data_IF_260065595875
#
_entry.id   IF_260065595875
#
_cell.length_a   1.000
_cell.length_b   1.000
_cell.length_c   1.000
_cell.angle_alpha   90.00
_cell.angle_beta   90.00
_cell.angle_gamma   90.00
#
_symmetry.space_group_name_H-M   'P 1'
#
loop_
_entity.id
_entity.type
_entity.pdbx_description
1 polymer ?
#
# COMPACT_ATOMS: atom_id res chain seq x y z
N UNK A 1 -11.13 -24.65 -42.96
CA UNK A 1 -10.61 -23.96 -42.24
C UNK A 1 -11.22 -22.79 -41.65
N UNK A 2 -10.72 -21.44 -43.15
CA UNK A 2 -11.16 -20.28 -43.02
C UNK A 2 -12.60 -20.07 -43.14
N UNK A 3 -13.32 -20.48 -44.05
CA UNK A 3 -15.09 -20.81 -44.18
C UNK A 3 -15.69 -21.14 -43.20
N UNK A 4 -15.53 -21.77 -42.04
CA UNK A 4 -16.03 -22.45 -40.96
C UNK A 4 -16.26 -21.16 -39.90
N UNK A 5 -14.89 -20.83 -39.91
CA UNK A 5 -14.86 -19.47 -39.16
C UNK A 5 -15.65 -18.22 -39.25
N UNK A 6 -15.92 -18.20 -40.85
CA UNK A 6 -16.55 -16.93 -41.24
C UNK A 6 -17.92 -17.08 -41.41
N UNK A 7 -18.46 -18.52 -41.67
CA UNK A 7 -20.29 -18.86 -41.04
C UNK A 7 -19.72 -19.10 -39.68
N UNK A 8 -19.34 -18.96 -38.97
CA UNK A 8 -19.72 -18.95 -37.33
C UNK A 8 -19.59 -17.16 -36.95
N UNK A 9 -19.27 -16.34 -37.58
CA UNK A 9 -18.82 -15.08 -37.62
C UNK A 9 -20.02 -14.54 -38.04
N UNK A 10 -20.36 -14.99 -39.33
CA UNK A 10 -21.77 -14.35 -39.73
C UNK A 10 -23.03 -14.98 -38.74
N UNK A 11 -22.99 -16.08 -38.05
CA UNK A 11 -23.79 -16.57 -37.43
C UNK A 11 -24.23 -15.60 -36.03
N UNK A 12 -22.92 -15.36 -35.85
CA UNK A 12 -23.00 -14.70 -34.41
C UNK A 12 -23.29 -13.02 -34.65
N UNK A 13 -23.45 -12.71 -36.06
CA UNK A 13 -23.73 -11.30 -36.31
C UNK A 13 -24.92 -10.96 -36.55
N UNK A 14 -25.62 -11.95 -37.11
CA UNK A 14 -26.92 -12.51 -36.94
C UNK A 14 -27.55 -12.35 -35.44
N UNK A 15 -27.31 -13.20 -34.53
CA UNK A 15 -27.50 -13.32 -33.29
C UNK A 15 -27.65 -12.06 -32.41
N UNK A 16 -26.66 -11.32 -32.88
CA UNK A 16 -26.17 -9.80 -32.53
C UNK A 16 -27.67 -9.01 -32.74
N UNK A 17 -27.83 -9.24 -33.83
CA UNK A 17 -28.45 -7.83 -34.86
C UNK A 17 -30.34 -8.65 -33.78
N UNK A 18 -30.42 -9.66 -33.77
CA UNK A 18 -31.71 -10.43 -33.93
C UNK A 18 -31.84 -9.53 -31.84
N UNK A 19 -30.57 -10.16 -30.67
CA UNK A 19 -30.73 -9.56 -29.03
C UNK A 19 -30.81 -8.02 -29.27
N UNK A 20 -30.22 -7.16 -30.48
CA UNK A 20 -30.67 -5.68 -30.42
C UNK A 20 -31.92 -5.50 -30.71
N UNK A 21 -32.68 -5.91 -31.79
CA UNK A 21 -34.27 -6.19 -32.05
C UNK A 21 -34.76 -6.24 -30.88
N UNK A 22 -34.58 -7.28 -30.08
CA UNK A 22 -35.25 -7.58 -29.06
C UNK A 22 -35.33 -6.03 -27.46
N UNK A 23 -34.03 -6.12 -27.85
CA UNK A 23 -33.89 -4.90 -26.69
C UNK A 23 -34.30 -3.46 -27.19
N UNK A 24 -34.72 -3.42 -28.61
CA UNK A 24 -35.41 -2.26 -28.77
C UNK A 24 -36.87 -2.37 -28.69
N UNK A 25 -37.35 -3.55 -28.56
CA UNK A 25 -38.56 -3.64 -28.87
C UNK A 25 -38.75 -3.46 -26.97
N UNK A 26 -38.33 -3.91 -26.04
CA UNK A 26 -37.93 -3.78 -24.76
C UNK A 26 -38.36 -2.45 -24.23
N UNK A 27 -37.38 -1.55 -24.80
CA UNK A 27 -37.31 -0.38 -24.52
C UNK A 27 -38.68 0.76 -25.06
N UNK A 28 -39.05 0.56 -26.43
CA UNK A 28 -40.62 0.73 -26.33
C UNK A 28 -41.97 0.73 -25.54
N UNK A 29 -41.65 -0.64 -25.47
CA UNK A 29 -42.62 -1.37 -24.14
C UNK A 29 -42.39 -0.35 -22.70
N UNK A 30 -41.33 -0.08 -22.61
CA UNK A 30 -41.31 0.69 -21.10
C UNK A 30 -41.36 2.17 -21.27
N UNK A 31 -41.21 2.67 -22.27
CA UNK A 31 -42.05 3.86 -22.63
C UNK A 31 -43.26 4.18 -22.69
N UNK A 32 -44.11 3.30 -23.37
CA UNK A 32 -45.54 3.36 -22.86
C UNK A 32 -46.09 3.69 -21.87
N UNK A 33 -45.57 2.69 -20.49
CA UNK A 33 -46.32 3.16 -19.05
C UNK A 33 -45.53 4.63 -18.31
N UNK A 34 -44.93 5.19 -19.35
CA UNK A 34 -44.24 6.49 -18.62
C UNK A 34 -45.39 8.06 -18.86
N UNK A 35 -46.32 7.79 -19.81
CA UNK A 35 -46.94 8.90 -20.25
C UNK A 35 -48.43 9.34 -19.46
N UNK A 36 -48.18 9.71 -17.86
CA UNK A 36 -49.26 10.50 -17.06
C UNK A 36 -48.28 11.22 -16.05
N UNK A 37 -47.67 12.16 -16.69
CA UNK A 37 -47.93 13.29 -15.76
C UNK A 37 -46.65 14.46 -16.55
N UNK A 38 -47.40 15.10 -17.64
CA UNK A 38 -47.30 16.78 -17.84
C UNK A 38 -46.52 17.49 -17.17
N UNK A 39 -45.14 18.25 -17.50
CA UNK A 39 -45.21 19.23 -18.22
C UNK A 39 -45.28 20.95 -17.25
N UNK A 40 -44.14 21.01 -17.30
CA UNK A 40 -44.21 22.64 -17.86
C UNK A 40 -43.09 23.33 -17.85
N UNK A 41 -42.45 24.22 -18.40
CA UNK A 41 -41.14 25.20 -18.88
C UNK A 41 -41.13 26.56 -18.64
N UNK A 42 -40.57 27.25 -18.16
CA UNK A 42 -40.23 28.46 -18.35
C UNK A 42 -41.20 29.86 -18.29
N UNK A 43 -40.84 30.49 -17.42
CA UNK A 43 -40.21 31.90 -17.83
C UNK A 43 -39.74 33.06 -16.31
N UNK A 44 -38.90 33.48 -16.52
CA UNK A 44 -38.78 34.66 -15.45
C UNK A 44 -39.07 36.16 -16.00
N UNK A 45 -39.92 36.99 -15.01
CA UNK A 45 -39.86 38.97 -15.15
C UNK A 45 -39.92 38.93 -13.42
N UNK A 46 -39.70 40.50 -13.79
CA UNK A 46 -38.92 41.18 -12.89
C UNK A 46 -40.69 42.23 -12.35
N UNK A 47 -40.35 42.59 -11.32
CA UNK A 47 -41.00 43.57 -10.34
C UNK A 47 -41.98 43.62 -9.28
N UNK A 48 -41.81 44.84 -8.52
CA UNK A 48 -42.34 45.12 -7.29
C UNK A 48 -43.58 45.24 -6.66
N UNK A 49 -43.71 46.02 -5.27
CA UNK A 49 -44.89 45.71 -4.20
C UNK A 49 -46.05 46.06 -4.04
N UNK A 50 -46.59 45.21 -3.35
CA UNK A 50 -47.85 45.70 -2.69
C UNK A 50 -48.56 45.00 -1.46
N UNK A 51 -49.28 45.53 -0.91
CA UNK A 51 -49.43 45.28 0.79
C UNK A 51 -51.02 44.20 0.81
N UNK A 52 -51.08 43.56 1.89
CA UNK A 52 -52.34 43.45 2.68
C UNK A 52 -52.96 42.08 2.22
N UNK A 53 -52.97 41.23 2.91
CA UNK A 53 -54.29 39.88 2.87
C UNK A 53 -54.05 38.80 3.96
N UNK A 54 -54.73 39.21 5.48
CA UNK A 54 -54.38 38.21 7.09
C UNK A 54 -55.47 36.95 6.31
N UNK A 55 -54.56 36.20 6.65
CA UNK A 55 -55.21 34.57 6.93
C UNK A 55 -54.24 33.43 6.88
N UNK A 56 -54.67 33.38 8.94
CA UNK A 56 -53.84 32.48 9.20
C UNK A 56 -54.08 31.00 9.11
N UNK A 57 -52.99 30.38 8.51
CA UNK A 57 -53.08 29.22 8.33
C UNK A 57 -51.20 28.27 9.00
N UNK A 58 -51.74 27.21 9.96
CA UNK A 58 -50.84 26.67 10.84
C UNK A 58 -49.54 25.84 9.88
N UNK A 59 -48.41 26.76 10.03
CA UNK A 59 -47.58 25.56 9.07
C UNK A 59 -46.73 25.24 9.54
N UNK A 60 -47.05 23.88 10.00
CA UNK A 60 -46.34 22.58 9.42
C UNK A 60 -44.62 22.67 9.44
N UNK A 61 -43.94 23.03 10.51
CA UNK A 61 -42.75 23.44 10.42
C UNK A 61 -42.51 22.01 9.99
N UNK A 62 -41.23 22.22 8.90
CA UNK A 62 -40.53 21.27 8.30
C UNK A 62 -39.27 20.96 9.52
N UNK A 63 -39.36 20.13 10.14
CA UNK A 63 -38.34 19.63 11.15
C UNK A 63 -37.20 19.39 10.40
N UNK A 64 -36.29 20.26 10.12
CA UNK A 64 -34.60 20.36 9.95
C UNK A 64 -34.45 19.38 10.88
N UNK A 65 -33.56 18.50 10.29
CA UNK A 65 -33.49 16.96 10.46
C UNK A 65 -31.30 17.10 11.16
N UNK A 66 -31.88 18.45 12.35
CA UNK A 66 -30.22 18.48 13.16
C UNK A 66 -29.85 16.59 13.33
N UNK A 67 -28.50 16.48 12.37
CA UNK A 67 -27.45 15.45 12.39
C UNK A 67 -26.90 14.99 13.39
N UNK A 68 -27.80 14.01 14.31
CA UNK A 68 -27.46 13.28 15.59
C UNK A 68 -26.61 12.72 15.68
N UNK A 69 -25.41 12.70 16.12
CA UNK A 69 -24.25 12.08 16.43
C UNK A 69 -24.07 10.73 16.48
N UNK A 70 -23.54 9.94 15.70
CA UNK A 70 -24.11 8.38 15.85
C UNK A 70 -23.21 8.00 17.45
N UNK A 71 -24.08 7.08 18.40
CA UNK A 71 -23.81 7.06 19.08
C UNK A 71 -22.73 5.42 18.73
N UNK A 72 -21.21 5.38 18.83
CA UNK A 72 -20.79 4.22 18.67
C UNK A 72 -20.84 3.04 19.67
N UNK A 73 -21.12 3.33 21.15
CA UNK A 73 -21.09 2.19 22.34
C UNK A 73 -22.66 1.75 21.99
N UNK A 74 -23.78 2.49 21.35
CA UNK A 74 -24.49 1.18 20.86
C UNK A 74 -24.57 -0.02 19.98
N UNK A 75 -23.14 -0.26 19.28
CA UNK A 75 -22.97 -0.74 18.01
C UNK A 75 -21.66 -2.19 17.86
N UNK A 76 -21.84 -3.23 17.91
CA UNK A 76 -20.82 -3.67 17.99
C UNK A 76 -19.29 -3.28 17.02
N UNK A 77 -18.36 -3.94 17.25
CA UNK A 77 -17.09 -3.82 16.58
C UNK A 77 -16.84 -4.86 16.35
N UNK A 78 -15.91 -5.13 14.88
CA UNK A 78 -15.34 -5.94 14.24
C UNK A 78 -14.06 -5.96 14.21
N UNK A 79 -12.48 -6.16 14.42
CA UNK A 79 -11.42 -6.57 13.86
C UNK A 79 -11.41 -7.41 13.20
N UNK A 80 -11.06 -6.30 11.68
CA UNK A 80 -10.72 -6.90 10.13
C UNK A 80 -9.11 -6.31 9.99
N UNK A 81 -8.58 -6.86 8.74
CA UNK A 81 -7.68 -6.71 7.90
C UNK A 81 -8.75 -6.20 6.64
N UNK A 82 -8.05 -5.09 6.06
CA UNK A 82 -8.27 -4.40 4.86
C UNK A 82 -7.35 -4.66 4.12
N UNK A 83 -7.37 -4.96 2.47
CA UNK A 83 -5.87 -5.05 1.43
C UNK A 83 -6.36 -4.28 0.34
N UNK A 84 -5.79 -2.75 0.54
CA UNK A 84 -5.59 -1.88 -0.72
C UNK A 84 -4.53 -1.87 -1.65
N UNK A 85 -5.22 -1.05 -2.48
CA UNK A 85 -4.40 -0.63 -3.81
C UNK A 85 -4.54 1.01 -3.94
N UNK A 86 -3.16 1.67 -4.47
CA UNK A 86 -3.58 3.04 -4.49
C UNK A 86 -2.18 3.43 -5.45
N UNK A 87 -2.61 4.09 -6.45
CA UNK A 87 -1.47 4.91 -7.21
C UNK A 87 -0.75 6.30 -6.54
N UNK A 88 0.39 5.75 -5.93
CA UNK A 88 1.16 6.69 -5.18
C UNK A 88 1.98 8.00 -5.54
N UNK A 89 1.49 7.95 -6.98
CA UNK A 89 1.98 9.10 -7.83
C UNK A 89 1.79 10.75 -7.25
N UNK A 90 0.42 10.95 -6.68
CA UNK A 90 -0.07 11.85 -6.35
C UNK A 90 0.22 12.33 -4.99
N UNK A 91 0.29 11.05 -3.86
CA UNK A 91 0.68 11.06 -2.60
C UNK A 91 2.15 11.86 -2.10
N UNK A 92 2.33 12.29 -0.50
CA UNK A 92 3.03 12.41 0.12
C UNK A 92 3.33 10.78 0.86
N UNK A 93 3.41 9.61 0.22
CA UNK A 93 3.18 8.63 0.87
C UNK A 93 1.94 8.33 1.35
N UNK A 94 1.98 6.75 2.04
CA UNK A 94 1.39 6.28 2.87
C UNK A 94 0.95 6.83 4.11
N UNK A 95 1.72 6.95 4.88
CA UNK A 95 1.59 7.65 6.37
C UNK A 95 1.05 9.24 6.43
N UNK A 96 0.21 9.08 7.40
CA UNK A 96 -0.08 10.44 7.85
C UNK A 96 1.46 11.59 8.35
N UNK A 97 1.56 12.43 7.97
CA UNK A 97 2.87 14.02 8.15
C UNK A 97 2.37 15.24 8.90
N UNK A 98 3.09 15.49 9.59
CA UNK A 98 2.70 16.72 10.33
C UNK A 98 2.79 17.91 9.23
N UNK A 99 2.93 18.08 8.18
CA UNK A 99 3.15 19.23 7.29
C UNK A 99 1.92 18.71 6.37
N UNK A 100 1.36 17.55 6.20
CA UNK A 100 0.41 17.72 4.76
C UNK A 100 -0.58 16.36 5.07
N UNK A 101 -1.47 16.51 4.95
CA UNK A 101 -2.51 15.69 4.38
C UNK A 101 -2.81 15.17 3.02
N UNK A 102 -2.42 15.30 2.39
CA UNK A 102 -2.04 14.60 1.14
C UNK A 102 -1.11 13.43 0.98
N UNK A 103 -1.99 12.49 1.85
CA UNK A 103 -1.36 11.05 1.81
C UNK A 103 -2.55 10.04 1.86
N UNK A 104 -1.89 9.05 1.65
CA UNK A 104 -3.11 7.24 1.39
C UNK A 104 -3.82 7.43 2.93
N UNK A 105 -3.02 7.68 3.66
CA UNK A 105 -3.56 7.47 5.23
C UNK A 105 -4.96 8.38 5.68
N UNK A 106 -4.67 9.43 5.47
CA UNK A 106 -5.20 10.68 5.54
C UNK A 106 -6.91 10.10 5.07
N UNK A 107 -6.74 10.11 3.41
CA UNK A 107 -8.45 9.84 2.66
C UNK A 107 -8.44 8.21 3.24
N UNK A 108 -7.98 7.85 3.42
CA UNK A 108 -8.62 6.20 4.49
C UNK A 108 -9.18 6.62 5.39
N UNK A 109 -8.98 7.22 6.50
CA UNK A 109 -9.18 8.09 7.40
C UNK A 109 -10.58 9.08 7.38
N UNK A 110 -10.64 9.70 6.56
CA UNK A 110 -11.52 10.54 5.93
C UNK A 110 -12.56 9.55 5.36
N UNK A 111 -12.74 8.40 4.34
CA UNK A 111 -13.40 7.76 4.14
C UNK A 111 -14.36 6.87 5.32
N UNK A 112 -13.58 6.08 5.88
CA UNK A 112 -14.07 5.42 7.28
C UNK A 112 -14.41 6.19 8.18
N UNK A 113 -14.64 7.51 8.81
CA UNK A 113 -15.49 8.38 9.38
C UNK A 113 -16.31 8.77 8.74
N UNK A 114 -16.42 9.05 7.31
CA UNK A 114 -17.33 9.68 6.52
C UNK A 114 -18.40 8.66 6.39
N UNK A 115 -18.12 7.36 5.86
CA UNK A 115 -19.16 6.10 6.19
C UNK A 115 -19.45 5.21 7.99
N UNK A 116 -19.21 6.63 8.78
CA UNK A 116 -19.17 6.25 10.07
C UNK A 116 -18.85 4.15 10.72
N UNK A 117 -17.60 4.35 10.11
CA UNK A 117 -17.12 2.97 10.42
C UNK A 117 -16.35 2.88 11.82
N UNK A 118 -15.94 4.04 11.45
CA UNK A 118 -15.20 4.95 12.93
C UNK A 118 -15.77 5.80 13.52
N UNK A 119 -15.02 6.14 15.21
CA UNK A 119 -15.11 7.29 15.38
C UNK A 119 -13.90 8.20 14.92
N UNK A 120 -12.80 7.35 15.63
CA UNK A 120 -11.51 8.27 15.52
C UNK A 120 -10.41 7.19 15.37
N UNK A 121 -8.94 7.97 14.58
CA UNK A 121 -7.68 6.82 14.66
C UNK A 121 -7.68 6.08 15.84
N UNK A 122 -7.77 7.02 17.07
CA UNK A 122 -6.77 6.58 18.41
C UNK A 122 -8.04 5.20 19.18
N UNK A 123 -9.26 5.51 18.33
CA UNK A 123 -10.19 4.28 19.38
C UNK A 123 -10.26 3.16 18.09
N UNK A 124 -9.66 2.88 16.96
CA UNK A 124 -9.77 1.96 15.81
C UNK A 124 -8.97 0.76 15.79
N UNK A 125 -7.91 0.73 16.70
CA UNK A 125 -6.62 -0.17 16.85
C UNK A 125 -5.89 -0.53 15.89
N UNK A 126 -6.02 0.55 15.06
CA UNK A 126 -4.82 0.86 13.65
C UNK A 126 -3.48 0.59 13.87
N UNK A 127 -3.55 -1.23 12.88
CA UNK A 127 -1.93 -0.83 12.19
C UNK A 127 -1.87 -1.09 10.69
N UNK A 128 -0.89 -1.16 10.38
CA UNK A 128 -0.45 -0.57 9.47
C UNK A 128 1.16 -1.56 8.53
N UNK A 129 1.11 -2.35 7.48
CA UNK A 129 1.47 -3.42 7.34
C UNK A 129 2.77 -2.92 6.71
N UNK A 130 2.87 -1.88 5.71
CA UNK A 130 3.99 -1.29 4.94
C UNK A 130 4.08 0.31 5.37
N UNK A 131 5.22 1.12 5.05
CA UNK A 131 5.12 2.57 5.09
C UNK A 131 5.86 2.65 3.63
N UNK A 132 4.79 2.81 2.71
CA UNK A 132 5.47 3.23 1.49
C UNK A 132 5.59 4.79 1.66
N UNK A 133 6.40 5.13 0.59
CA UNK A 133 7.53 6.51 0.33
C UNK A 133 7.01 7.34 -0.41
N UNK A 134 6.21 8.49 -0.53
CA UNK A 134 5.98 9.73 -1.45
C UNK A 134 6.30 8.92 -2.96
N UNK A 135 5.58 8.99 -3.95
CA UNK A 135 5.07 8.58 -5.54
C UNK A 135 5.35 7.17 -4.80
N UNK A 136 5.60 6.15 -4.27
CA UNK A 136 5.59 4.41 -4.61
C UNK A 136 4.19 4.29 -4.17
N UNK A 137 4.18 3.09 -5.23
CA UNK A 137 2.47 2.59 -4.82
C UNK A 137 2.13 1.54 -4.74
N UNK A 138 0.94 0.89 -4.38
CA UNK A 138 0.76 -0.42 -4.03
C UNK A 138 0.04 -0.97 -3.99
N UNK A 139 -0.47 -2.36 -4.42
CA UNK A 139 -1.60 -3.32 -4.65
C UNK A 139 -2.12 -4.26 -3.87
N UNK A 140 -1.13 -4.38 -3.07
CA UNK A 140 -1.73 -5.40 -1.43
C UNK A 140 -1.18 -4.73 -0.47
N UNK A 141 -1.26 -3.26 -0.07
CA UNK A 141 -0.99 -2.68 1.39
C UNK A 141 -2.04 -3.60 2.02
N UNK A 142 -1.55 -3.58 2.84
CA UNK A 142 -2.71 -4.23 4.36
C UNK A 142 -2.70 -3.56 5.79
N UNK A 143 -4.04 -3.46 5.79
CA UNK A 143 -4.28 -2.50 7.52
C UNK A 143 -4.78 -3.41 8.41
N UNK A 144 -4.94 -3.38 9.45
CA UNK A 144 -5.68 -3.91 10.62
C UNK A 144 -6.49 -2.99 11.46
N UNK A 145 -7.55 -3.22 11.72
CA UNK A 145 -8.64 -2.10 12.42
C UNK A 145 -9.70 -2.51 12.81
N UNK A 146 -9.94 -2.09 13.92
CA UNK A 146 -11.81 -2.34 14.11
C UNK A 146 -12.65 -1.33 13.43
N UNK A 147 -13.96 -2.24 13.06
CA UNK A 147 -15.01 -1.56 12.71
C UNK A 147 -16.20 -1.89 13.11
N UNK A 148 -17.00 -0.80 12.83
CA UNK A 148 -18.62 -0.66 13.35
C UNK A 148 -18.98 -1.65 12.39
N UNK A 149 -19.45 -3.27 13.19
CA UNK A 149 -20.22 -4.25 12.63
C UNK A 149 -21.50 -4.19 12.84
N UNK A 150 -22.61 -4.87 11.79
CA UNK A 150 -24.10 -5.09 12.40
C UNK A 150 -23.81 -6.66 13.04
N UNK A 151 -22.98 -7.51 13.09
CA UNK A 151 -22.88 -8.70 14.01
C UNK A 151 -23.22 -8.59 15.43
N UNK A 152 -24.03 -8.96 15.75
CA UNK A 152 -24.67 -9.20 17.65
C UNK A 152 -24.19 -10.32 17.68
N UNK A 153 -23.89 -11.54 17.38
CA UNK A 153 -23.46 -12.55 17.44
C UNK A 153 -22.11 -12.54 18.11
N UNK A 154 -21.67 -13.79 18.47
CA UNK A 154 -19.66 -13.78 18.54
C UNK A 154 -19.54 -14.85 17.40
N UNK A 155 -18.54 -13.63 17.04
CA UNK A 155 -17.73 -14.71 16.04
C UNK A 155 -16.09 -14.10 15.43
N UNK A 156 -15.69 -14.45 14.85
CA UNK A 156 -13.80 -13.90 14.71
C UNK A 156 -14.01 -12.41 14.16
N UNK A 157 -12.97 -11.84 15.36
CA UNK A 157 -13.16 -10.47 15.71
C UNK A 157 -13.81 -9.87 16.67
N UNK A 158 -15.13 -10.40 16.88
CA UNK A 158 -16.30 -9.07 16.75
C UNK A 158 -16.21 -9.15 18.65
N UNK A 159 -16.28 -7.23 18.92
CA UNK A 159 -16.64 -7.14 20.44
C UNK A 159 -17.69 -6.73 20.22
N UNK A 160 -18.68 -7.02 21.32
CA UNK A 160 -20.05 -6.87 21.20
C UNK A 160 -20.04 -5.51 22.74
N UNK A 161 -20.98 -4.58 22.66
CA UNK A 161 -20.83 -3.88 23.60
C UNK A 161 -21.19 -4.04 25.01
N UNK A 162 -21.06 -3.71 25.97
CA UNK A 162 -21.30 -4.05 27.60
C UNK A 162 -22.80 -3.68 27.56
N UNK A 163 -23.65 -2.79 26.86
CA UNK A 163 -25.22 -2.75 27.16
C UNK A 163 -25.89 -3.60 26.36
N UNK A 164 -25.87 -4.19 25.27
CA UNK A 164 -26.76 -5.00 24.58
C UNK A 164 -27.18 -6.58 25.13
N UNK A 165 -28.53 -6.75 25.54
CA UNK A 165 -28.69 -8.24 25.25
C UNK A 165 -28.47 -8.76 24.20
N UNK A 166 -27.88 -9.75 24.44
CA UNK A 166 -27.65 -10.95 22.96
C UNK A 166 -28.62 -11.56 22.51
N UNK A 167 -29.68 -11.93 23.85
CA UNK A 167 -31.07 -12.37 23.41
C UNK A 167 -31.74 -11.61 22.73
N UNK A 168 -32.10 -10.09 22.58
CA UNK A 168 -33.46 -9.68 22.66
C UNK A 168 -33.08 -9.53 20.51
N UNK A 169 -31.87 -9.39 20.31
CA UNK A 169 -31.85 -9.30 18.85
C UNK A 169 -30.99 -10.88 18.03
N UNK A 170 -31.85 -11.64 18.13
CA UNK A 170 -31.45 -12.98 17.49
C UNK A 170 -32.78 -12.85 16.02
N UNK A 171 -32.20 -11.81 15.63
CA UNK A 171 -33.45 -11.66 14.10
C UNK A 171 -32.37 -11.92 12.64
N UNK A 172 -32.19 -12.80 12.53
CA UNK A 172 -31.93 -13.42 11.37
C UNK A 172 -30.39 -13.50 11.36
N UNK A 173 -29.78 -14.19 10.20
CA UNK A 173 -28.09 -13.78 9.99
C UNK A 173 -28.43 -12.80 9.02
N UNK A 174 -28.45 -11.72 9.98
CA UNK A 174 -27.52 -10.25 9.10
C UNK A 174 -26.45 -10.18 8.32
N UNK A 175 -26.23 -9.97 7.13
CA UNK A 175 -25.20 -9.61 6.67
C UNK A 175 -24.18 -8.72 7.22
N UNK A 176 -22.83 -8.83 7.26
CA UNK A 176 -21.75 -7.66 7.74
C UNK A 176 -22.04 -6.54 6.51
N UNK A 177 -21.82 -5.46 7.31
CA UNK A 177 -21.77 -4.05 5.99
C UNK A 177 -20.51 -5.01 5.01
N UNK A 178 -21.19 -4.14 4.10
CA UNK A 178 -20.09 -4.16 2.54
C UNK A 178 -19.12 -3.55 2.85
N UNK A 179 -18.05 -3.59 3.72
CA UNK A 179 -16.62 -2.81 4.05
C UNK A 179 -16.30 -2.13 2.59
N UNK A 180 -15.92 -2.77 1.65
CA UNK A 180 -15.48 -2.32 0.48
C UNK A 180 -16.23 -1.77 -0.34
N UNK A 181 -17.73 -1.75 -1.02
CA UNK A 181 -18.10 -1.03 -1.50
C UNK A 181 -18.80 0.68 -1.19
N UNK A 182 -18.90 0.35 0.74
CA UNK A 182 -19.04 1.94 1.38
C UNK A 182 -17.75 2.64 1.32
N UNK A 183 -16.56 2.11 1.10
CA UNK A 183 -14.99 2.72 1.08
C UNK A 183 -14.86 3.56 -0.55
N UNK A 184 -15.08 2.29 -0.95
CA UNK A 184 -14.45 2.60 -2.50
C UNK A 184 -15.51 3.64 -2.89
N UNK A 185 -17.03 4.47 -2.81
CA UNK A 185 -18.08 4.84 -2.98
C UNK A 185 -17.54 6.45 -2.71
N UNK A 186 -16.38 6.13 -1.17
CA UNK A 186 -16.37 7.74 -1.15
C UNK A 186 -14.15 8.36 -0.71
N UNK A 187 -13.64 7.50 -1.40
CA UNK A 187 -12.59 7.12 -1.62
C UNK A 187 -12.26 7.94 -2.87
N UNK A 188 -11.44 8.11 -2.52
CA UNK A 188 -10.28 9.03 -4.00
C UNK A 188 -10.53 7.82 -5.40
N UNK A 189 -10.82 8.17 -6.26
CA UNK A 189 -10.46 7.01 -7.90
C UNK A 189 -9.15 6.28 -7.42
N UNK A 190 -8.12 7.21 -7.56
CA UNK A 190 -6.93 6.40 -7.21
C UNK A 190 -6.68 5.66 -5.99
N UNK A 191 -7.36 5.37 -5.26
CA UNK A 191 -7.36 4.18 -3.62
C UNK A 191 -8.61 3.58 -3.87
N UNK A 192 -8.14 2.19 -4.03
CA UNK A 192 -9.65 1.43 -3.31
C UNK A 192 -8.84 0.18 -2.45
N UNK A 193 -9.87 -0.25 -2.05
CA UNK A 193 -9.95 -1.45 -0.72
C UNK A 193 -10.54 -2.82 -2.01
N UNK A 194 -9.89 -3.63 -1.74
CA UNK A 194 -10.08 -5.11 -3.11
C UNK A 194 -10.47 -6.04 -2.44
N UNK A 195 -10.44 -6.08 -0.91
CA UNK A 195 -11.36 -6.81 0.46
C UNK A 195 -10.53 -6.65 1.80
N UNK A 196 -11.24 -7.71 2.19
CA UNK A 196 -12.00 -7.61 3.83
C UNK A 196 -11.33 -9.08 4.47
N UNK A 197 -10.58 -9.20 5.76
CA UNK A 197 -11.07 -10.43 6.14
C UNK A 197 -11.31 -9.84 7.46
N UNK A 198 -11.87 -10.67 8.60
CA UNK A 198 -11.75 -10.67 9.80
C UNK A 198 -11.02 -11.15 10.67
N UNK A 199 -10.03 -10.73 11.64
CA UNK A 199 -9.21 -11.52 12.20
C UNK A 199 -9.17 -12.04 13.84
N UNK A 200 -8.12 -12.03 14.58
CA UNK A 200 -8.49 -12.62 15.85
C UNK A 200 -8.07 -10.83 16.68
N UNK A 201 -8.78 -10.70 17.52
CA UNK A 201 -8.75 -9.87 18.58
C UNK A 201 -7.04 -8.71 18.26
N UNK A 202 -6.23 -9.47 18.84
CA UNK A 202 -4.49 -9.43 18.54
C UNK A 202 -3.53 -8.90 17.45
N UNK A 203 -4.62 -9.31 16.50
CA UNK A 203 -3.99 -9.31 15.18
C UNK A 203 -3.76 -7.84 14.86
N UNK A 204 -1.96 -7.52 14.42
CA UNK A 204 -1.18 -6.75 13.99
C UNK A 204 -1.11 -7.18 12.16
N UNK A 205 -1.25 -6.16 11.35
CA UNK A 205 -1.00 -5.87 10.17
C UNK A 205 0.46 -5.83 9.93
N UNK A 206 1.09 -5.07 11.05
CA UNK A 206 2.45 -4.91 11.03
C UNK A 206 3.47 -5.77 11.86
N UNK A 207 2.96 -6.85 12.27
CA UNK A 207 3.47 -7.72 12.76
C UNK A 207 3.64 -9.17 12.23
N UNK A 208 2.23 -9.54 12.45
CA UNK A 208 1.59 -10.80 11.83
C UNK A 208 2.08 -11.01 10.13
N UNK A 209 2.58 -10.16 9.37
CA UNK A 209 3.27 -10.13 8.67
C UNK A 209 4.50 -10.79 8.10
N UNK A 210 4.18 -11.80 7.52
CA UNK A 210 5.51 -13.02 7.08
C UNK A 210 6.50 -12.14 5.81
N UNK A 211 5.56 -11.98 5.21
CA UNK A 211 6.81 -11.26 4.07
C UNK A 211 6.53 -10.13 2.88
N UNK A 212 6.88 -9.42 2.64
CA UNK A 212 6.55 -8.33 1.54
C UNK A 212 7.50 -8.47 0.42
N UNK A 213 6.59 -8.17 -0.95
CA UNK A 213 7.05 -8.49 -2.22
C UNK A 213 7.00 -7.10 -2.59
N UNK A 214 8.12 -6.28 -3.23
CA UNK A 214 8.29 -4.87 -3.68
C UNK A 214 8.36 -5.48 -5.22
N UNK A 215 7.79 -4.80 -6.04
CA UNK A 215 8.33 -4.36 -7.75
C UNK A 215 9.14 -3.02 -8.30
N UNK A 216 9.55 -3.52 -8.87
CA UNK A 216 10.53 -1.84 -9.81
C UNK A 216 10.49 -2.29 -11.30
N UNK A 217 10.11 -1.31 -11.49
CA UNK A 217 9.67 -1.15 -13.24
C UNK A 217 10.40 -0.46 -13.81
N UNK A 218 11.14 -0.81 -14.48
CA UNK A 218 12.43 -0.22 -15.59
C UNK A 218 12.56 -0.41 -16.72
N UNK A 219 12.88 0.45 -17.65
CA UNK A 219 12.58 -0.25 -18.83
C UNK A 219 14.34 -0.23 -19.08
N UNK A 220 14.78 -1.17 -20.19
CA UNK A 220 16.02 -1.82 -20.42
C UNK A 220 16.84 -0.39 -20.69
N UNK A 221 16.47 0.10 -21.47
CA UNK A 221 17.55 1.20 -22.71
C UNK A 221 19.22 0.46 -22.97
N UNK A 222 19.95 1.31 -22.04
CA UNK A 222 21.45 0.79 -22.85
C UNK A 222 21.47 -0.64 -21.62
N UNK A 223 21.21 -0.77 -20.62
CA UNK A 223 21.44 -1.38 -19.49
C UNK A 223 21.64 -3.06 -19.39
N UNK A 224 23.11 -3.25 -19.11
CA UNK A 224 23.37 -4.45 -18.78
C UNK A 224 22.11 -5.72 -17.80
N UNK A 225 21.55 -5.59 -18.29
CA UNK A 225 20.22 -6.60 -17.46
C UNK A 225 20.88 -7.38 -16.83
N UNK A 226 21.58 -8.84 -17.57
CA UNK A 226 22.08 -9.89 -16.98
C UNK A 226 23.10 -9.48 -16.27
N UNK A 227 24.18 -8.44 -16.33
CA UNK A 227 24.90 -8.54 -15.12
C UNK A 227 23.76 -7.73 -13.79
N UNK A 228 22.86 -6.99 -14.17
CA UNK A 228 22.06 -6.73 -12.82
C UNK A 228 21.29 -7.89 -12.69
N UNK A 229 21.14 -8.80 -12.91
CA UNK A 229 20.69 -9.68 -12.18
C UNK A 229 21.32 -11.16 -11.50
N UNK A 230 22.49 -11.23 -12.04
CA UNK A 230 23.59 -11.72 -11.35
C UNK A 230 24.05 -10.46 -10.23
N UNK A 231 24.24 -9.64 -10.17
CA UNK A 231 24.44 -8.94 -8.70
C UNK A 231 22.91 -8.41 -8.35
N UNK A 232 22.19 -8.70 -8.47
CA UNK A 232 21.07 -8.51 -7.04
C UNK A 232 20.58 -9.74 -6.60
N UNK A 233 21.09 -11.20 -6.81
CA UNK A 233 21.44 -11.84 -6.03
C UNK A 233 22.72 -11.71 -5.01
N UNK A 234 22.96 -11.15 -4.84
CA UNK A 234 24.37 -10.84 -3.97
C UNK A 234 23.79 -10.10 -2.51
N UNK A 235 22.20 -9.79 -2.59
CA UNK A 235 21.30 -9.41 -2.15
C UNK A 235 20.35 -10.05 -0.78
N UNK A 236 20.95 -11.34 -1.42
CA UNK A 236 19.68 -12.19 -0.97
C UNK A 236 20.67 -12.93 0.75
N UNK A 237 19.24 -13.10 1.50
CA UNK A 237 20.26 -13.84 3.06
C UNK A 237 19.98 -12.58 3.74
N UNK A 238 20.62 -12.61 4.57
CA UNK A 238 20.70 -11.58 6.13
C UNK A 238 21.86 -11.12 6.09
N UNK A 239 21.91 -9.70 5.82
CA UNK A 239 22.87 -8.64 6.15
C UNK A 239 22.49 -7.19 6.69
N UNK A 240 23.73 -6.94 6.94
CA UNK A 240 23.20 -5.44 7.19
C UNK A 240 23.35 -3.92 6.26
N UNK A 241 22.60 -3.49 5.65
CA UNK A 241 21.93 -2.69 5.01
C UNK A 241 21.98 -1.20 5.39
N UNK A 242 23.08 -0.24 6.37
CA UNK A 242 23.25 0.46 6.73
C UNK A 242 23.48 1.54 5.19
N UNK A 243 24.15 0.71 4.69
CA UNK A 243 24.63 1.62 3.25
C UNK A 243 23.57 1.47 1.98
N UNK A 244 22.96 0.93 2.34
CA UNK A 244 21.98 0.41 1.43
C UNK A 244 20.58 1.10 1.69
N UNK A 245 20.25 1.88 2.72
CA UNK A 245 19.03 2.60 3.12
C UNK A 245 19.29 4.08 3.92
N UNK A 246 18.12 4.60 3.63
CA UNK A 246 18.53 6.38 4.32
C UNK A 246 18.45 5.68 6.19
N UNK A 247 19.69 5.60 7.04
CA UNK A 247 19.47 5.83 8.46
C UNK A 247 18.46 6.59 9.20
N UNK A 248 17.51 6.15 9.83
CA UNK A 248 16.52 6.48 10.59
C UNK A 248 16.65 6.78 11.91
N UNK A 249 18.04 7.19 13.02
CA UNK A 249 18.57 6.64 13.84
C UNK A 249 17.36 7.56 14.92
N UNK A 250 17.12 8.79 14.19
CA UNK A 250 16.09 9.77 14.73
C UNK A 250 14.48 9.08 15.00
N UNK A 251 14.04 8.55 14.81
CA UNK A 251 12.84 7.52 14.33
C UNK A 251 13.01 6.32 15.53
N UNK A 252 14.55 6.13 16.12
CA UNK A 252 15.22 5.09 17.09
C UNK A 252 15.66 4.23 16.15
N UNK A 253 15.66 4.22 15.09
CA UNK A 253 15.75 2.72 14.35
C UNK A 253 17.69 2.59 14.42
N UNK A 254 18.23 1.60 15.78
CA UNK A 254 19.17 1.24 15.43
C UNK A 254 19.80 0.20 14.96
N UNK A 255 19.05 -0.83 14.59
CA UNK A 255 19.41 -2.63 13.57
C UNK A 255 19.69 -2.18 11.93
N UNK A 256 20.34 -2.40 11.75
CA UNK A 256 20.06 -2.13 10.04
C UNK A 256 20.22 -3.71 9.69
N UNK A 257 19.90 -4.93 9.91
CA UNK A 257 19.89 -6.03 9.76
C UNK A 257 18.56 -6.07 9.09
N UNK A 258 18.69 -6.76 7.69
CA UNK A 258 17.28 -7.54 7.58
C UNK A 258 17.50 -8.71 6.21
N UNK A 259 16.41 -9.34 6.06
CA UNK A 259 16.73 -10.68 5.54
C UNK A 259 15.93 -10.72 4.40
N UNK A 260 16.67 -10.58 3.30
CA UNK A 260 16.16 -10.95 2.07
C UNK A 260 15.74 -12.05 1.42
N UNK A 261 14.79 -12.73 0.93
CA UNK A 261 14.08 -13.97 0.73
C UNK A 261 14.52 -14.27 -0.56
N UNK A 262 14.31 -13.68 -1.70
CA UNK A 262 14.39 -13.99 -2.75
C UNK A 262 14.61 -12.74 -3.70
N UNK A 263 15.49 -12.98 -4.88
CA UNK A 263 15.80 -11.49 -5.84
C UNK A 263 15.54 -12.10 -7.57
N UNK A 264 14.94 -11.44 -8.12
CA UNK A 264 14.82 -11.18 -9.51
C UNK A 264 15.00 -10.27 -10.21
N UNK A 265 15.45 -10.82 -11.75
CA UNK A 265 15.31 -9.51 -12.63
C UNK A 265 14.45 -9.89 -13.94
N UNK A 266 13.23 -9.67 -14.21
CA UNK A 266 12.86 -10.21 -15.97
C UNK A 266 11.98 -9.57 -16.10
N UNK A 267 11.47 -9.86 -17.51
CA UNK A 267 11.13 -9.00 -18.34
C UNK A 267 9.48 -8.50 -17.60
N UNK A 268 8.86 -7.93 -18.17
CA UNK A 268 7.83 -7.12 -17.45
C UNK A 268 6.58 -7.95 -18.11
N UNK A 269 6.78 -8.11 -19.82
CA UNK A 269 6.09 -8.71 -20.41
C UNK A 269 6.79 -9.51 -21.49
N UNK A 270 6.03 -11.09 -21.72
CA UNK A 270 6.40 -11.61 -22.59
C UNK A 270 6.06 -11.58 -24.46
N UNK A 271 6.95 -10.13 -24.99
CA UNK A 271 6.00 -10.08 -26.12
C UNK A 271 6.85 -10.56 -27.51
N UNK A 272 6.50 -11.18 -27.58
CA UNK A 272 7.24 -12.10 -29.48
C UNK A 272 7.40 -11.41 -29.97
N UNK A 273 7.14 -9.79 -29.97
CA UNK A 273 6.95 -9.50 -31.32
C UNK A 273 7.77 -8.17 -31.37
N UNK A 274 8.63 -7.46 -31.93
CA UNK A 274 9.37 -6.56 -32.74
C UNK A 274 9.94 -5.20 -31.86
N UNK A 275 11.72 -5.48 -32.62
CA UNK A 275 12.03 -4.70 -32.59
C UNK A 275 13.01 -3.46 -32.91
N UNK A 276 12.64 -3.28 -31.25
CA UNK A 276 13.35 -2.18 -30.11
C UNK A 276 13.83 -2.61 -28.63
N UNK A 277 15.01 -3.52 -29.10
CA UNK A 277 15.11 -4.17 -27.35
C UNK A 277 15.60 -3.39 -26.43
N UNK A 278 15.44 -1.90 -26.73
CA UNK A 278 15.96 -0.71 -25.95
C UNK A 278 14.60 -0.08 -24.77
N UNK A 279 13.29 -0.51 -25.51
CA UNK A 279 12.20 0.23 -25.01
C UNK A 279 11.37 -0.97 -24.11
N UNK A 280 11.99 -2.48 -24.05
CA UNK A 280 11.65 -3.58 -23.41
C UNK A 280 11.23 -2.95 -21.67
N UNK A 281 10.31 -3.43 -21.14
CA UNK A 281 10.38 -3.31 -19.47
C UNK A 281 10.80 -4.33 -18.85
N UNK A 282 11.93 -3.89 -18.05
CA UNK A 282 11.82 -4.76 -17.07
C UNK A 282 11.73 -4.84 -15.72
N UNK A 283 11.19 -5.80 -14.55
CA UNK A 283 10.90 -6.05 -13.41
C UNK A 283 11.92 -6.33 -12.66
N UNK A 284 12.69 -5.37 -11.58
CA UNK A 284 13.26 -5.94 -10.43
C UNK A 284 12.13 -6.32 -9.12
N UNK A 285 12.25 -7.55 -9.04
CA UNK A 285 11.55 -8.00 -7.61
C UNK A 285 11.99 -8.24 -6.57
N UNK A 286 11.58 -8.11 -5.41
CA UNK A 286 12.58 -8.41 -4.04
C UNK A 286 11.59 -9.08 -3.31
N UNK A 287 11.40 -9.94 -2.55
CA UNK A 287 10.88 -10.19 -1.59
C UNK A 287 11.89 -10.67 -0.01
N UNK A 288 11.42 -9.90 1.01
CA UNK A 288 12.03 -10.34 2.03
C UNK A 288 10.93 -9.88 3.86
N UNK A 289 11.52 -10.36 4.63
CA UNK A 289 10.70 -10.12 5.90
C UNK A 289 10.32 -8.72 6.12
N UNK A 290 11.11 -7.91 6.01
CA UNK A 290 10.75 -6.38 5.90
C UNK A 290 12.05 -5.63 5.67
N UNK A 291 12.15 -4.10 5.44
CA UNK A 291 12.70 -3.23 4.87
C UNK A 291 13.24 -2.11 5.36
N UNK A 292 14.37 -1.50 5.86
CA UNK A 292 14.53 0.10 5.59
C UNK A 292 13.87 0.87 5.17
N UNK A 293 13.95 2.02 5.76
CA UNK A 293 13.38 3.12 4.97
C UNK A 293 14.13 3.56 3.93
N UNK A 294 13.77 4.23 2.71
CA UNK A 294 14.39 3.68 1.23
C UNK A 294 15.45 2.56 0.68
N UNK A 295 14.86 1.10 1.26
CA UNK A 295 16.24 0.33 0.81
C UNK A 295 16.03 -0.20 -0.25
N UNK A 296 14.62 -0.30 -0.69
CA UNK A 296 14.09 -0.87 -1.82
C UNK A 296 15.19 -0.16 -3.13
N UNK A 297 14.99 1.24 -3.04
CA UNK A 297 15.32 2.32 -3.96
C UNK A 297 17.07 2.63 -3.97
N UNK A 298 17.28 2.46 -2.82
CA UNK A 298 18.86 2.36 -2.86
C UNK A 298 19.70 0.90 -3.25
N UNK A 299 19.12 0.46 -3.29
CA UNK A 299 19.49 -1.19 -3.74
C UNK A 299 19.34 -0.92 -5.67
N UNK A 300 17.99 -0.75 -5.78
CA UNK A 300 17.87 -0.89 -6.78
C UNK A 300 19.12 0.82 -7.77
N UNK A 301 18.96 1.30 -7.01
CA UNK A 301 20.04 2.49 -7.34
C UNK A 301 21.66 2.15 -7.63
N UNK A 302 22.13 1.35 -7.07
CA UNK A 302 23.13 0.52 -7.36
C UNK A 302 23.12 -0.62 -8.44
N UNK A 303 21.89 -1.29 -8.35
CA UNK A 303 22.10 -2.04 -9.61
C UNK A 303 21.93 -1.40 -11.00
N UNK A 304 21.54 0.08 -11.13
CA UNK A 304 21.08 0.89 -12.44
C UNK A 304 22.73 1.56 -12.61
N UNK A 305 23.59 1.40 -11.58
CA UNK A 305 24.85 2.10 -12.05
C UNK A 305 25.78 0.36 -12.09
N UNK A 306 25.45 -0.73 -11.72
CA UNK A 306 25.87 -1.56 -12.53
C UNK A 306 25.78 -2.08 -13.51
N UNK A 307 24.43 -1.71 -13.99
CA UNK A 307 23.68 -2.17 -15.33
C UNK A 307 24.11 -1.40 -16.33
N UNK A 308 24.70 0.28 -16.47
CA UNK A 308 25.94 0.80 -16.92
C UNK A 308 26.97 0.92 -16.74
N UNK A 309 27.48 -0.46 -16.42
CA UNK A 309 28.95 -0.70 -16.26
C UNK A 309 29.62 0.26 -15.40
N UNK A 310 29.23 1.45 -14.98
CA UNK A 310 29.59 2.47 -13.76
C UNK A 310 30.42 1.61 -12.53
N UNK A 311 29.98 0.42 -12.02
CA UNK A 311 30.07 -0.26 -10.73
C UNK A 311 30.36 -1.76 -11.37
N UNK A 312 30.91 -2.42 -11.04
CA UNK A 312 31.33 -3.87 -10.92
C UNK A 312 30.19 -4.76 -9.62
N UNK A 313 29.73 -5.89 -9.87
CA UNK A 313 28.56 -6.45 -8.97
C UNK A 313 29.24 -6.45 -7.25
N UNK A 314 30.68 -6.67 -7.19
CA UNK A 314 30.73 -7.01 -6.18
C UNK A 314 30.77 -5.61 -5.12
N UNK A 315 30.75 -4.37 -5.68
CA UNK A 315 30.58 -3.11 -4.80
C UNK A 315 29.32 -3.29 -4.01
N UNK A 316 27.70 -4.52 -4.18
CA UNK A 316 27.30 -4.93 -3.36
C UNK A 316 27.95 -5.39 -2.20
N UNK A 317 28.79 -6.65 -1.79
CA UNK A 317 29.85 -7.45 -1.36
C UNK A 317 30.31 -6.20 -0.40
N UNK A 318 30.52 -5.13 -1.02
CA UNK A 318 31.91 -4.24 -0.11
C UNK A 318 30.80 -2.59 0.31
N UNK A 319 29.25 -3.13 0.26
CA UNK A 319 28.58 -2.14 0.73
C UNK A 319 28.11 -3.17 2.10
N UNK A 320 27.95 -4.00 1.89
CA UNK A 320 27.41 -5.14 2.87
C UNK A 320 28.03 -5.02 3.97
N UNK A 321 29.31 -5.83 3.57
CA UNK A 321 30.69 -5.57 4.46
C UNK A 321 30.69 -4.18 5.27
N UNK A 322 29.85 -3.93 6.30
CA UNK A 322 29.92 -2.49 7.19
C UNK A 322 31.62 -2.58 8.15
N UNK A 323 32.07 -3.63 8.46
CA UNK A 323 33.71 -3.95 8.92
C UNK A 323 34.67 -3.00 8.08
N UNK A 324 34.28 -3.23 7.35
CA UNK A 324 35.71 -3.08 5.95
C UNK A 324 35.06 -1.20 5.92
N UNK A 325 33.65 -1.34 5.33
CA UNK A 325 33.10 -0.21 4.98
C UNK A 325 32.12 0.37 5.81
N UNK A 326 32.28 0.91 7.09
CA UNK A 326 31.27 1.39 8.03
C UNK A 326 30.52 2.52 7.87
N UNK A 327 30.91 3.33 6.48
CA UNK A 327 30.13 4.29 6.35
C UNK A 327 29.34 4.46 4.82
N UNK A 328 28.42 5.34 4.39
CA UNK A 328 27.27 4.86 3.23
C UNK A 328 27.98 5.79 2.47
N UNK A 329 28.36 5.72 1.41
CA UNK A 329 29.04 6.40 0.41
C UNK A 329 27.85 7.16 -0.03
N UNK A 330 28.16 8.79 -0.66
CA UNK A 330 26.89 9.26 -1.02
C UNK A 330 26.84 9.05 -2.41
N UNK A 331 25.32 8.76 -2.66
CA UNK A 331 24.89 8.80 -3.92
C UNK A 331 23.24 8.76 -3.98
N UNK A 332 22.66 9.21 -4.81
CA UNK A 332 21.06 9.43 -5.29
C UNK A 332 20.64 7.73 -5.50
N UNK A 333 19.55 8.15 -5.35
CA UNK A 333 18.75 6.87 -4.60
C UNK A 333 17.52 6.58 -6.29
N UNK A 334 17.09 5.58 -6.63
CA UNK A 334 16.18 5.23 -7.72
C UNK A 334 15.09 6.17 -7.42
N UNK A 335 14.25 6.67 -8.46
CA UNK A 335 13.35 7.47 -8.59
C UNK A 335 12.14 6.82 -7.39
N UNK A 336 11.18 7.26 -7.35
CA UNK A 336 10.31 6.43 -6.19
C UNK A 336 8.58 6.00 -7.08
N UNK A 337 8.13 6.28 -8.38
CA UNK A 337 7.07 6.25 -9.07
C UNK A 337 7.20 4.95 -9.49
N UNK A 338 8.46 4.18 -10.10
CA UNK A 338 8.34 2.61 -10.62
C UNK A 338 8.50 2.01 -9.38
N UNK A 339 8.01 2.11 -8.12
CA UNK A 339 8.07 1.12 -7.40
C UNK A 339 6.89 0.91 -6.99
N UNK A 340 6.50 0.01 -6.30
CA UNK A 340 4.96 -0.85 -6.11
C UNK A 340 5.39 -1.98 -4.80
N UNK A 341 4.50 -1.79 -3.62
CA UNK A 341 4.72 -2.89 -2.88
C UNK A 341 3.49 -3.69 -3.57
N UNK A 342 4.00 -4.97 -3.88
CA UNK A 342 2.87 -5.75 -4.60
C UNK A 342 2.33 -6.68 -3.79
N UNK A 343 3.14 -7.22 -2.80
CA UNK A 343 2.36 -8.08 -1.86
C UNK A 343 2.64 -7.73 -0.43
N UNK A 344 1.75 -8.45 0.30
CA UNK A 344 2.02 -8.60 1.78
C UNK A 344 1.35 -10.06 2.26
N UNK A 345 2.51 -10.83 2.55
CA UNK A 345 1.82 -12.54 3.05
C UNK A 345 1.56 -12.42 4.58
N UNK A 346 0.50 -13.22 5.00
CA UNK A 346 0.32 -13.47 6.02
C UNK A 346 -0.57 -14.52 6.33
N UNK A 347 -0.39 -15.60 6.84
CA UNK A 347 -0.91 -17.09 7.31
C UNK A 347 -2.12 -16.79 7.97
N UNK A 348 -3.36 -17.77 7.37
CA UNK A 348 -4.69 -18.20 7.73
C UNK A 348 -5.68 -17.25 7.61
N UNK A 349 -5.35 -15.94 6.70
CA UNK A 349 -6.50 -14.87 6.00
C UNK A 349 -7.03 -15.59 5.36
N UNK A 350 -8.16 -15.32 5.33
CA UNK A 350 -9.44 -15.81 4.18
C UNK A 350 -10.06 -14.37 4.05
N UNK A 351 -9.45 -13.90 2.79
CA UNK A 351 -9.79 -13.18 2.31
C UNK A 351 -11.19 -12.70 2.13
N UNK A 352 -12.37 -12.13 1.59
CA UNK A 352 -13.72 -11.72 1.46
C UNK A 352 -14.01 -10.65 0.24
N UNK A 353 -14.12 -11.43 -1.14
CA UNK A 353 -14.27 -10.40 -1.90
C UNK A 353 -15.21 -9.95 -2.91
N UNK A 354 -15.60 -8.93 -2.82
CA UNK A 354 -17.26 -8.46 -3.72
C UNK A 354 -16.81 -8.84 -5.21
N UNK A 355 -17.14 -9.53 -6.26
CA UNK A 355 -16.49 -9.40 -7.80
C UNK A 355 -17.16 -8.20 -8.54
N UNK A 356 -18.60 -7.53 -7.87
CA UNK A 356 -18.61 -6.10 -8.57
C UNK A 356 -17.73 -4.98 -8.05
N UNK A 357 -16.84 -5.07 -7.19
CA UNK A 357 -15.90 -4.09 -6.84
C UNK A 357 -14.79 -4.48 -7.30
N UNK A 358 -14.54 -5.55 -7.70
CA UNK A 358 -13.10 -5.75 -8.40
C UNK A 358 -13.37 -6.00 -9.84
N UNK A 359 -14.32 -6.02 -10.34
CA UNK A 359 -14.56 -5.57 -11.72
C UNK A 359 -14.50 -4.39 -12.34
N UNK A 360 -14.89 -3.52 -10.60
CA UNK A 360 -15.56 -2.08 -11.12
C UNK A 360 -13.90 -1.54 -10.93
N UNK A 361 -12.82 -1.76 -9.97
CA UNK A 361 -11.30 -1.76 -10.01
C UNK A 361 -10.82 -1.82 -11.31
N UNK A 362 -11.05 -3.33 -12.01
CA UNK A 362 -10.27 -3.97 -13.17
C UNK A 362 -10.58 -2.55 -14.35
N UNK A 363 -11.99 -2.46 -14.51
CA UNK A 363 -11.91 -1.38 -15.34
C UNK A 363 -11.30 0.15 -15.13
N UNK A 364 -11.43 0.99 -14.13
CA UNK A 364 -10.68 1.39 -13.50
C UNK A 364 -9.31 1.78 -14.30
N UNK A 365 -8.29 0.56 -13.86
CA UNK A 365 -7.10 0.24 -14.11
C UNK A 365 -6.79 0.55 -15.41
N UNK A 366 -8.02 -0.55 -15.96
CA UNK A 366 -7.59 -0.10 -17.76
C UNK A 366 -7.97 0.85 -18.24
N UNK A 367 -8.75 1.50 -17.38
CA UNK A 367 -8.88 3.05 -18.10
C UNK A 367 -7.47 3.91 -18.21
N UNK A 368 -6.43 3.60 -16.89
CA UNK A 368 -5.67 4.47 -16.44
C UNK A 368 -4.27 4.11 -17.21
N UNK A 369 -4.80 2.53 -17.49
CA UNK A 369 -3.62 2.14 -18.44
C UNK A 369 -3.78 2.62 -20.02
N UNK A 370 -4.88 2.34 -20.25
CA UNK A 370 -5.67 2.98 -21.73
C UNK A 370 -4.83 3.87 -22.02
N UNK A 371 -4.79 5.69 -21.62
CA UNK A 371 -4.17 6.48 -20.93
C UNK A 371 -2.81 6.54 -20.77
N UNK A 372 -2.52 5.71 -20.24
CA UNK A 372 -0.85 5.74 -20.47
C UNK A 372 -0.25 5.15 -21.37
N UNK A 373 -0.91 4.04 -21.62
CA UNK A 373 -0.33 3.06 -22.97
C UNK A 373 -0.19 4.43 -24.01
N UNK A 374 -1.39 4.72 -24.72
CA UNK A 374 -1.75 6.07 -26.02
C UNK A 374 -0.26 6.69 -25.71
N UNK A 375 -0.30 7.54 -24.56
CA UNK A 375 0.92 8.86 -24.46
C UNK A 375 1.79 8.64 -24.20
N UNK A 376 2.92 7.19 -24.22
CA UNK A 376 3.53 6.91 -24.22
C UNK A 376 3.72 6.24 -26.17
N UNK A 377 3.03 5.73 -26.17
CA UNK A 377 3.16 5.37 -27.73
C UNK A 377 3.28 6.91 -28.60
N UNK A 378 2.56 7.94 -27.90
CA UNK A 378 2.40 8.93 -29.12
C UNK A 378 4.63 9.85 -29.01
N UNK A 379 4.64 9.46 -27.21
CA UNK A 379 5.82 9.97 -26.90
C UNK A 379 7.06 9.58 -27.86
N UNK A 380 7.04 7.67 -28.09
CA UNK A 380 8.36 7.27 -28.39
C UNK A 380 8.01 7.38 -30.14
N UNK A 381 6.85 7.81 -30.79
CA UNK A 381 6.33 7.79 -32.45
C UNK A 381 7.56 9.57 -32.65
N UNK A 382 6.94 10.24 -31.19
CA UNK A 382 7.82 11.69 -31.69
C UNK A 382 9.07 11.43 -31.70
N UNK A 383 9.45 10.59 -30.59
CA UNK A 383 11.00 10.17 -30.75
C UNK A 383 12.01 9.59 -31.85
N UNK A 384 11.23 8.37 -32.13
CA UNK A 384 11.45 7.98 -33.55
C UNK A 384 11.55 8.85 -34.82
N UNK A 385 10.09 9.68 -34.97
CA UNK A 385 10.88 10.76 -36.03
C UNK A 385 12.02 12.00 -35.78
N UNK A 386 11.96 11.78 -34.70
CA UNK A 386 13.25 12.89 -34.76
C UNK A 386 14.66 12.03 -34.65
N UNK A 387 14.39 11.13 -33.98
CA UNK A 387 15.82 9.88 -34.38
C UNK A 387 16.08 9.86 -35.50
N UNK A 388 15.06 9.57 -36.56
CA UNK A 388 15.05 9.41 -38.22
C UNK A 388 15.46 10.50 -38.37
N UNK A 389 15.50 12.07 -38.38
CA UNK A 389 15.81 12.85 -39.14
C UNK A 389 17.48 13.95 -38.35
N UNK A 390 18.26 12.56 -37.29
CA UNK A 390 19.84 12.67 -37.46
C UNK A 390 19.64 12.69 -35.66
N UNK A 391 18.79 13.11 -34.92
CA UNK A 391 18.78 13.63 -33.66
C UNK A 391 19.35 12.18 -32.77
N UNK A 392 20.35 12.40 -32.44
CA UNK A 392 20.94 11.55 -31.49
C UNK A 392 20.26 11.09 -30.08
N UNK A 393 19.64 9.86 -29.77
CA UNK A 393 19.50 9.64 -28.55
C UNK A 393 20.38 9.49 -27.42
N UNK A 394 20.56 10.22 -26.65
CA UNK A 394 21.41 9.88 -25.42
C UNK A 394 20.68 8.83 -24.59
N UNK A 395 21.17 7.58 -24.84
CA UNK A 395 21.21 6.28 -23.87
C UNK A 395 20.45 5.87 -22.48
N UNK A 396 20.15 7.24 -21.96
CA UNK A 396 20.68 7.27 -20.67
C UNK A 396 19.22 6.75 -19.96
N UNK A 397 19.73 6.45 -19.09
CA UNK A 397 18.79 6.02 -17.90
C UNK A 397 18.35 6.84 -17.11
N UNK A 398 16.78 7.18 -17.19
CA UNK A 398 16.15 8.62 -16.62
C UNK A 398 15.76 8.30 -14.60
N UNK A 399 16.57 7.05 -14.34
CA UNK A 399 15.67 6.36 -13.17
C UNK A 399 16.28 6.68 -11.91
N UNK A 400 17.09 7.77 -11.95
CA UNK A 400 17.86 8.58 -10.65
C UNK A 400 17.77 9.63 -10.14
N UNK A 401 17.37 10.03 -8.86
CA UNK A 401 17.11 11.14 -8.62
C UNK A 401 18.52 12.01 -8.73
N UNK A 402 17.96 13.39 -9.18
CA UNK A 402 18.88 14.88 -8.83
C UNK A 402 20.04 15.24 -9.96
N UNK A 403 20.69 15.89 -9.90
CA UNK A 403 21.91 16.11 -11.07
C UNK A 403 22.87 15.26 -10.95
N UNK A 404 23.23 14.50 -12.33
CA UNK A 404 24.34 13.99 -12.67
C UNK A 404 25.85 14.47 -12.82
N UNK A 405 26.52 14.02 -12.29
CA UNK A 405 28.38 14.81 -12.63
C UNK A 405 28.61 14.25 -13.62
N UNK A 406 29.23 15.09 -14.50
CA UNK A 406 30.02 14.86 -16.18
C UNK A 406 30.53 13.55 -16.23
N UNK A 407 31.38 13.51 -14.88
CA UNK A 407 31.97 12.66 -14.57
C UNK A 407 31.97 11.58 -13.55
N UNK A 408 32.14 10.30 -14.09
CA UNK A 408 31.72 9.29 -12.77
C UNK A 408 32.51 9.53 -12.12
N UNK A 409 32.37 8.98 -10.81
CA UNK A 409 33.71 8.91 -9.44
C UNK A 409 32.69 7.32 -9.22
N UNK A 410 33.57 6.17 -8.80
CA UNK A 410 33.33 5.18 -8.32
C UNK A 410 32.80 5.19 -6.38
N UNK A 411 31.62 4.62 -6.33
CA UNK A 411 30.85 4.72 -4.73
C UNK A 411 32.08 4.95 -4.03
N UNK A 412 33.10 3.39 -3.83
CA UNK A 412 34.21 3.93 -2.76
C UNK A 412 35.03 5.38 -2.69
N UNK A 413 35.28 6.13 -3.41
CA UNK A 413 35.86 7.10 -3.82
C UNK A 413 35.12 8.16 -3.38
N UNK A 414 33.67 7.95 -3.18
CA UNK A 414 33.21 9.72 -2.94
C UNK A 414 33.08 9.74 -1.30
N UNK A 415 32.90 10.99 -0.97
CA UNK A 415 32.24 11.36 0.27
C UNK A 415 31.27 10.02 1.25
N UNK A 416 31.35 10.26 2.10
CA UNK A 416 30.91 9.53 2.83
C UNK A 416 29.81 9.92 3.92
N UNK A 417 29.05 9.72 3.89
CA UNK A 417 27.99 10.23 5.39
C UNK A 417 28.65 9.53 6.97
N UNK A 418 28.18 10.66 7.44
CA UNK A 418 28.66 10.18 9.16
C UNK A 418 27.86 8.63 9.29
N UNK A 419 28.62 8.49 10.47
CA UNK A 419 28.78 6.99 10.57
C UNK A 419 27.61 7.16 11.32
N UNK A 420 27.22 5.47 11.60
CA UNK A 420 25.66 4.81 12.56
C UNK A 420 26.67 5.77 13.83
N UNK A 421 27.59 5.46 14.79
CA UNK A 421 28.25 5.73 15.84
C UNK A 421 27.75 7.41 16.25
N UNK A 422 28.06 8.15 15.04
CA UNK A 422 28.00 9.49 15.20
C UNK A 422 26.94 10.35 15.36
N UNK A 423 25.92 9.45 14.65
CA UNK A 423 24.42 9.98 14.14
C UNK A 423 23.70 9.32 15.92
N UNK A 424 23.74 8.12 16.56
CA UNK A 424 23.47 7.96 17.81
C UNK A 424 23.64 9.08 18.79
N UNK A 425 24.98 9.26 18.73
CA UNK A 425 25.33 10.30 19.13
C UNK A 425 24.80 11.50 19.14
N UNK A 426 24.79 12.17 18.34
CA UNK A 426 23.89 12.86 17.81
C UNK A 426 21.96 13.12 18.43
N UNK A 427 21.63 11.97 18.12
CA UNK A 427 20.13 11.98 19.07
C UNK A 427 20.05 11.35 19.97
N UNK A 428 21.56 11.17 20.48
CA UNK A 428 21.40 10.87 22.58
C UNK A 428 22.36 12.39 22.67
N UNK A 429 22.77 13.23 22.15
CA UNK A 429 23.11 14.47 22.94
C UNK A 429 21.89 15.57 22.75
N UNK A 430 20.72 15.47 21.67
CA UNK A 430 19.52 15.98 21.66
C UNK A 430 18.44 15.53 22.42
N UNK A 431 18.81 14.22 23.24
CA UNK A 431 17.88 13.83 23.94
C UNK A 431 16.91 13.02 23.60
N UNK A 432 17.19 12.34 22.50
CA UNK A 432 15.82 12.04 21.88
C UNK A 432 16.09 10.09 21.75
N UNK A 433 16.92 10.16 21.95
CA UNK A 433 17.26 8.43 22.53
C UNK A 433 18.30 8.31 23.67
N UNK A 434 17.70 7.41 24.53
CA UNK A 434 18.50 6.61 25.83
C UNK A 434 19.35 6.69 26.05
N UNK A 435 20.82 5.93 27.01
CA UNK A 435 21.46 5.43 27.00
C UNK A 435 21.33 4.32 28.00
N UNK A 436 20.80 3.00 28.02
CA UNK A 436 20.62 2.20 28.73
C UNK A 436 22.08 1.34 28.63
N UNK A 437 22.84 1.69 30.33
CA UNK A 437 23.76 0.40 30.81
C UNK A 437 23.17 -0.49 30.76
N UNK A 438 23.76 -1.64 30.23
CA UNK A 438 23.84 -3.21 30.40
C UNK A 438 24.32 -3.55 31.67
N UNK A 439 23.28 -3.98 32.81
CA UNK A 439 23.61 -4.45 33.86
C UNK A 439 25.08 -5.57 34.11
N UNK A 440 25.23 -5.81 32.76
CA UNK A 440 26.77 -7.19 32.99
C UNK A 440 27.33 -6.78 31.99
N UNK A 441 28.23 -5.16 31.87
CA UNK A 441 29.52 -4.89 30.82
C UNK A 441 29.56 -5.20 29.74
N UNK A 442 28.28 -5.35 28.75
CA UNK A 442 28.53 -5.61 27.79
C UNK A 442 27.20 -5.54 26.57
N UNK A 443 27.67 -4.35 25.45
CA UNK A 443 26.78 -3.44 24.65
C UNK A 443 25.92 -2.84 25.53
N UNK A 444 26.13 -1.50 24.94
CA UNK A 444 25.42 0.08 25.37
C UNK A 444 23.96 -0.12 24.71
N UNK A 445 23.08 -0.26 24.99
CA UNK A 445 21.61 -0.15 24.58
C UNK A 445 21.14 1.08 24.17
N UNK A 446 21.09 1.30 23.15
CA UNK A 446 20.15 2.40 22.92
C UNK A 446 18.70 2.23 22.40
N UNK A 447 17.47 3.51 23.78
CA UNK A 447 16.41 3.01 23.24
C UNK A 447 15.73 4.61 22.89
N UNK A 448 14.88 4.42 21.96
CA UNK A 448 14.58 5.73 21.57
C UNK A 448 13.10 5.78 22.61
N UNK A 449 13.20 6.92 22.96
CA UNK A 449 11.71 7.57 23.95
C UNK A 449 10.40 7.18 23.38
N UNK A 450 9.93 6.04 24.89
CA UNK A 450 8.61 5.88 24.49
C UNK A 450 7.56 7.46 24.72
N UNK A 451 7.22 7.41 23.81
CA UNK A 451 6.03 8.82 23.80
C UNK A 451 5.24 8.48 24.93
N UNK A 452 5.02 9.89 25.60
CA UNK A 452 4.35 9.76 27.50
C UNK A 452 3.10 9.57 27.34
N UNK A 453 2.18 8.99 26.09
CA UNK A 453 1.00 8.84 25.70
C UNK A 453 0.67 7.15 25.73
N UNK A 454 1.97 6.42 26.29
CA UNK A 454 1.02 5.44 26.37
C UNK A 454 2.01 4.60 27.75
N UNK A 455 0.45 4.44 28.57
CA UNK A 455 0.27 3.83 30.18
C UNK A 455 -1.29 3.33 30.04
N UNK A 456 -1.38 2.10 30.26
CA UNK A 456 -0.65 0.80 31.33
C UNK A 456 -1.02 -0.65 31.07
N UNK A 457 -0.26 -1.35 30.67
CA UNK A 457 -0.73 -2.65 31.08
C UNK A 457 0.32 -3.59 31.66
N UNK A 458 0.05 -4.50 32.78
CA UNK A 458 0.79 -4.52 33.84
C UNK A 458 1.60 -5.93 33.45
N UNK A 459 3.16 -5.80 33.35
CA UNK A 459 3.17 -7.26 33.27
C UNK A 459 3.17 -8.23 34.25
N UNK A 460 3.25 -9.79 34.12
CA UNK A 460 2.92 -10.18 35.26
C UNK A 460 4.92 -10.59 35.37
N UNK A 461 4.83 -10.42 36.79
CA UNK A 461 5.77 -11.00 38.14
C UNK A 461 6.30 -12.68 37.64
N UNK A 462 7.22 -12.84 37.33
CA UNK A 462 7.78 -14.12 37.79
C UNK A 462 8.84 -14.90 38.94
N UNK A 463 8.23 -14.99 39.66
CA UNK A 463 9.13 -14.92 41.00
C UNK A 463 10.03 -16.63 40.65
N UNK A 464 11.31 -16.59 40.90
CA UNK A 464 11.84 -17.56 41.03
C UNK A 464 11.97 -17.68 42.42
N UNK A 465 11.92 -19.07 42.65
CA UNK A 465 12.53 -19.62 44.09
C UNK A 465 11.58 -20.80 44.36
N UNK A 466 12.71 -21.63 44.15
CA UNK A 466 12.95 -22.75 45.71
C UNK A 466 13.05 -24.40 45.02
N UNK A 467 14.62 -24.45 44.87
CA UNK A 467 15.46 -25.71 45.47
C UNK A 467 14.71 -27.05 44.73
N UNK A 468 15.07 -27.28 44.50
CA UNK A 468 15.64 -28.97 45.27
C UNK A 468 17.23 -29.94 44.58
N UNK A 469 17.59 -30.46 45.47
CA UNK A 469 19.06 -31.09 45.59
C UNK A 469 18.96 -32.39 44.84
N UNK A 470 20.33 -32.76 44.02
CA UNK A 470 20.85 -34.16 43.81
C UNK A 470 20.43 -34.99 45.34
N UNK A 471 20.36 -36.20 44.21
CA UNK A 471 20.40 -37.41 45.01
C UNK A 471 20.79 -38.20 43.90
N UNK A 472 21.52 -39.39 44.20
CA UNK A 472 22.17 -40.34 43.05
C UNK A 472 21.13 -41.46 44.02
N UNK A 473 20.87 -42.68 43.11
CA UNK A 473 20.91 -44.55 43.36
C UNK A 473 19.60 -44.89 43.38
N UNK A 474 20.47 -46.22 42.28
CA UNK A 474 19.19 -47.18 42.49
C UNK A 474 18.16 -47.87 42.26
N UNK A 475 17.66 -48.40 40.99
CA UNK A 475 16.60 -49.88 41.32
C UNK A 475 17.04 -50.01 40.08
N UNK A 476 17.26 -51.03 39.44
CA UNK A 476 17.01 -52.63 39.29
C UNK A 476 15.97 -52.93 38.63
N UNK A 477 15.91 -53.39 37.28
CA UNK A 477 15.11 -54.68 36.54
C UNK A 477 13.90 -55.33 37.33
N UNK A 478 12.93 -55.53 36.35
CA UNK A 478 12.18 -56.49 35.86
C UNK A 478 10.84 -56.48 35.62
N UNK A 479 10.18 -57.20 34.24
CA UNK A 479 8.82 -57.52 33.79
C UNK A 479 8.62 -56.50 33.03
#
# INVERSE_FOLDING_TARGET
MADVLTDRINELEAEVEKLKSQLREKTRAGEVMDVTSSSSSRDNTDCSPEENGTTSSKKKGKKVNKDRPLDFSAYPRRHVALRLAYLGWNYQGFAVQENTENTVEARLFEALQKTRLIQSRQSSNYHRCGRTDKGVSAFSQVISIDLRSNQFSKGLGITLPENVDVNIKNKAVVSEFPYVKMLNRVLPHDIRILDWAPVAQDFSARFDCQSRTYRYYFPRGSLDVKLMADAAKRYEGTHDFRNLCKMDVGNGVLQFERTILSVSIQPAWSTQTSTSESHDLFIFEIKGLAFLYHQVRCMMAVLLLIGQKLESPEIIDQLLDVQTNPRKPQYSMAVDFPLILYDCHFDGLTWKQEPEEVNYILVTLQQHWTQSAVKSHLLLGMITALEAKGATSTGQCLLVEGSRCKNYRPLLQRPFCESLESRIDHFVKRGRLEREESQNGGEMIHRGKRSKHSHNSPNPTISSDENFSKAKTEEKAED
#
